data_IF_731256669566
#
_entry.id   IF_731256669566
#
_cell.length_a   1.000
_cell.length_b   1.000
_cell.length_c   1.000
_cell.angle_alpha   90.00
_cell.angle_beta   90.00
_cell.angle_gamma   90.00
#
_symmetry.space_group_name_H-M   'P 1'
#
loop_
_entity.id
_entity.type
_entity.pdbx_description
1 polymer ?
#
# COMPACT_ATOMS: atom_id res chain seq x y z
N UNK A 1 -4.85 27.45 15.08
CA UNK A 1 -5.85 28.03 14.05
C UNK A 1 -5.76 26.82 12.75
N UNK A 2 -6.59 25.99 12.20
CA UNK A 2 -6.06 24.94 11.47
C UNK A 2 -6.39 25.85 10.49
N UNK A 3 -5.52 25.94 9.41
CA UNK A 3 -5.80 26.83 8.22
C UNK A 3 -5.92 25.42 7.20
N UNK A 4 -7.54 25.62 6.90
CA UNK A 4 -8.16 25.50 6.08
C UNK A 4 -7.51 25.02 4.13
N UNK A 5 -6.80 24.44 3.83
CA UNK A 5 -6.38 24.13 2.37
C UNK A 5 -7.07 23.40 1.42
N UNK A 6 -7.10 24.58 0.44
CA UNK A 6 -8.05 24.46 -0.63
C UNK A 6 -7.34 23.55 -1.98
N UNK A 7 -6.22 23.25 -1.54
CA UNK A 7 -5.44 22.38 -2.61
C UNK A 7 -5.75 20.91 -2.59
N UNK A 8 -6.86 20.11 -2.57
CA UNK A 8 -6.90 19.17 -3.28
C UNK A 8 -6.87 18.41 -4.32
N UNK A 9 -5.47 18.03 -4.95
CA UNK A 9 -5.43 17.44 -6.36
C UNK A 9 -5.39 16.30 -6.69
N UNK A 10 -6.28 16.02 -7.77
CA UNK A 10 -6.51 14.55 -8.58
C UNK A 10 -5.34 14.07 -8.97
N UNK A 11 -5.17 12.89 -8.44
CA UNK A 11 -3.48 12.13 -8.97
C UNK A 11 -3.78 12.12 -10.25
N UNK A 12 -3.16 12.12 -11.54
CA UNK A 12 -3.64 12.01 -12.84
C UNK A 12 -3.43 10.56 -13.18
N UNK A 13 -4.35 9.32 -14.34
CA UNK A 13 -4.40 8.01 -14.35
C UNK A 13 -3.21 7.93 -14.73
N UNK A 14 -2.42 7.04 -14.47
CA UNK A 14 -1.10 6.49 -14.77
C UNK A 14 0.24 6.67 -14.12
N UNK A 15 -0.20 7.85 -13.03
CA UNK A 15 0.76 8.44 -12.28
C UNK A 15 0.71 7.84 -11.26
N UNK A 16 2.16 7.34 -10.75
CA UNK A 16 2.30 7.18 -9.05
C UNK A 16 2.51 8.61 -8.18
N UNK A 17 2.42 7.97 -6.90
CA UNK A 17 2.90 9.06 -5.92
C UNK A 17 3.12 8.21 -4.60
N UNK A 18 3.94 9.38 -4.03
CA UNK A 18 4.01 8.78 -2.38
C UNK A 18 3.39 9.58 -1.31
N UNK A 19 2.51 7.89 -1.47
CA UNK A 19 1.12 7.96 -0.26
C UNK A 19 2.06 8.11 0.72
N UNK A 20 1.74 9.01 1.76
CA UNK A 20 1.92 9.06 2.86
C UNK A 20 0.78 8.36 4.19
N UNK A 21 1.66 7.25 4.84
CA UNK A 21 0.60 6.24 5.98
C UNK A 21 0.11 7.44 7.12
N UNK A 22 0.70 8.40 7.44
CA UNK A 22 0.26 9.30 8.64
C UNK A 22 -0.84 10.03 8.21
N UNK A 23 -1.05 10.18 7.20
CA UNK A 23 -2.60 11.55 6.70
C UNK A 23 -3.12 10.65 5.41
N UNK A 24 -4.18 9.67 5.54
CA UNK A 24 -4.36 8.81 4.87
C UNK A 24 -5.99 8.64 5.43
N UNK A 25 -6.85 8.66 4.20
CA UNK A 25 -8.00 8.27 4.44
C UNK A 25 -8.64 7.53 2.77
N UNK A 26 -9.32 6.45 3.36
CA UNK A 26 -9.94 5.54 2.31
C UNK A 26 -11.57 4.91 2.61
N UNK A 27 -11.95 4.77 1.48
CA UNK A 27 -13.08 3.90 1.65
C UNK A 27 -13.21 2.93 2.09
N UNK A 28 -12.96 1.83 3.09
CA UNK A 28 -12.63 0.33 3.83
C UNK A 28 -13.23 -0.51 2.53
N UNK A 29 -14.90 -0.18 2.26
CA UNK A 29 -16.07 -1.23 1.68
C UNK A 29 -14.78 -0.88 -0.01
N UNK A 30 -14.61 0.13 -0.35
CA UNK A 30 -14.33 0.00 -1.65
C UNK A 30 -12.57 0.01 -2.09
N UNK A 31 -11.90 0.13 -1.38
CA UNK A 31 -10.43 -0.37 -1.78
C UNK A 31 -9.52 -1.23 -0.49
N UNK A 32 -10.36 -0.64 0.48
CA UNK A 32 -9.88 -1.96 1.61
C UNK A 32 -9.24 -3.23 1.68
N UNK A 33 -9.20 -3.91 0.31
CA UNK A 33 -8.64 -5.34 0.02
C UNK A 33 -7.31 -5.06 0.05
N UNK A 34 -6.86 -4.15 -0.62
CA UNK A 34 -5.78 -3.23 -1.41
C UNK A 34 -4.78 -2.65 -0.19
N UNK A 35 -5.22 -2.36 1.26
CA UNK A 35 -4.64 -1.19 1.76
C UNK A 35 -3.83 -2.20 2.61
N UNK A 36 -2.85 -3.08 2.16
CA UNK A 36 -1.77 -3.48 3.23
C UNK A 36 -0.11 -2.84 2.51
N UNK A 37 0.22 -2.76 3.71
CA UNK A 37 1.36 -1.80 3.49
C UNK A 37 2.91 -2.58 3.75
N UNK A 38 2.41 -4.17 3.23
CA UNK A 38 3.94 -5.05 3.20
C UNK A 38 4.07 -5.91 4.35
N UNK A 39 4.99 -6.59 4.77
CA UNK A 39 5.68 -7.57 5.88
C UNK A 39 6.12 -6.22 6.76
N UNK A 40 5.76 -6.14 8.18
CA UNK A 40 5.70 -5.74 9.01
C UNK A 40 6.56 -6.29 10.25
N UNK A 41 7.31 -5.78 11.12
CA UNK A 41 7.70 -6.23 11.93
C UNK A 41 9.53 -6.03 12.63
N UNK A 42 10.14 -6.42 12.90
CA UNK A 42 11.85 -6.35 13.44
C UNK A 42 12.54 -7.13 12.05
N UNK A 43 13.05 -6.83 11.59
CA UNK A 43 14.24 -7.03 10.31
C UNK A 43 13.52 -6.90 9.10
N UNK A 44 12.36 -6.16 8.68
CA UNK A 44 11.81 -6.31 7.75
C UNK A 44 12.14 -5.04 6.33
N UNK A 45 12.94 -5.56 5.10
CA UNK A 45 13.66 -4.76 4.34
C UNK A 45 12.67 -3.62 3.58
N UNK A 46 11.36 -3.19 3.69
CA UNK A 46 10.94 -2.46 3.06
C UNK A 46 11.14 -1.00 3.93
N UNK A 47 11.32 -1.43 5.26
CA UNK A 47 11.66 -0.10 6.36
C UNK A 47 10.34 1.00 5.44
N UNK A 48 11.26 2.24 5.44
CA UNK A 48 9.95 3.60 5.02
C UNK A 48 9.34 3.76 4.15
N UNK A 49 9.51 2.19 3.05
CA UNK A 49 8.91 2.86 1.81
C UNK A 49 7.32 1.61 1.62
N UNK A 50 6.83 1.50 2.81
CA UNK A 50 5.83 0.57 3.34
C UNK A 50 4.84 0.86 2.15
N UNK A 51 4.59 2.40 2.66
CA UNK A 51 3.21 3.15 2.40
C UNK A 51 3.09 3.91 1.08
N UNK A 52 4.59 4.15 0.21
CA UNK A 52 4.71 3.93 -1.02
C UNK A 52 4.52 3.05 -1.71
N UNK A 53 4.51 1.53 -0.99
CA UNK A 53 4.18 0.39 -1.96
C UNK A 53 2.81 0.42 -2.19
N UNK A 54 2.23 0.72 -0.85
CA UNK A 54 0.70 0.23 -0.33
C UNK A 54 -0.35 1.49 -1.15
N UNK A 55 0.79 2.83 -1.61
CA UNK A 55 -0.26 3.61 -2.24
C UNK A 55 -0.62 3.43 -4.07
N UNK A 56 1.11 2.75 -4.27
CA UNK A 56 1.49 2.17 -5.51
C UNK A 56 0.57 1.26 -5.74
N UNK A 57 -0.08 0.14 -5.31
CA UNK A 57 -0.52 -0.81 -5.78
C UNK A 57 -1.92 -0.44 -5.68
N UNK A 58 -2.20 0.39 -4.81
CA UNK A 58 -4.08 1.24 -4.33
C UNK A 58 -4.21 1.72 -5.71
N UNK A 59 -3.04 2.57 -6.14
CA UNK A 59 -3.34 3.43 -7.26
C UNK A 59 -3.32 2.37 -8.55
N UNK A 60 -2.99 1.40 -9.51
CA UNK A 60 -2.70 0.99 -9.84
C UNK A 60 -3.91 0.31 -10.18
N UNK A 61 -4.93 -0.30 -8.80
CA UNK A 61 -6.08 -0.99 -9.25
C UNK A 61 -7.31 0.33 -9.11
N UNK A 62 -6.68 1.44 -8.52
CA UNK A 62 -8.20 2.40 -8.64
C UNK A 62 -7.74 2.80 -10.11
N UNK A 63 -6.75 3.46 -11.07
CA UNK A 63 -7.07 3.30 -12.26
C UNK A 63 -7.44 2.48 -13.40
N UNK A 64 -7.51 0.90 -12.80
CA UNK A 64 -7.89 -0.24 -13.29
C UNK A 64 -9.20 -0.14 -13.55
N UNK A 65 -9.54 0.31 -12.12
CA UNK A 65 -11.66 0.53 -11.79
C UNK A 65 -12.14 1.40 -12.30
N UNK A 66 -11.44 2.77 -12.87
CA UNK A 66 -11.24 3.94 -13.26
C UNK A 66 -11.86 4.98 -11.84
N UNK A 67 -11.32 4.50 -10.62
CA UNK A 67 -11.39 5.58 -9.55
C UNK A 67 -10.43 6.25 -9.55
N UNK A 68 -10.82 7.58 -8.46
CA UNK A 68 -10.28 8.88 -8.50
C UNK A 68 -9.13 9.03 -6.99
N UNK A 69 -7.93 8.40 -7.37
CA UNK A 69 -6.88 8.98 -5.97
C UNK A 69 -7.17 11.06 -5.91
N UNK A 70 -7.12 11.31 -4.48
CA UNK A 70 -6.45 12.54 -4.48
C UNK A 70 -5.50 12.70 -3.02
N UNK A 71 -4.57 14.21 -3.30
CA UNK A 71 -3.48 14.12 -2.70
C UNK A 71 -3.59 15.68 -1.82
N UNK A 72 -3.31 15.78 -0.79
CA UNK A 72 -3.33 17.50 -0.60
C UNK A 72 -2.04 17.84 -0.02
N UNK A 73 -2.02 19.01 0.82
CA UNK A 73 -1.09 19.40 1.21
C UNK A 73 -0.49 19.01 2.34
N UNK A 74 0.29 18.34 3.13
CA UNK A 74 0.84 17.90 4.58
C UNK A 74 0.02 19.09 5.71
N UNK A 75 -0.71 18.36 6.21
CA UNK A 75 -1.67 19.50 7.27
C UNK A 75 -0.68 19.62 8.69
N UNK A 76 0.18 18.40 9.12
CA UNK A 76 0.93 17.80 10.22
C UNK A 76 2.82 18.71 9.56
N UNK A 77 2.91 19.27 10.73
CA UNK A 77 4.69 19.70 11.00
C UNK A 77 4.94 18.33 11.25
N UNK A 78 5.44 17.26 11.02
CA UNK A 78 6.73 16.56 11.75
C UNK A 78 8.18 16.51 11.81
N UNK A 79 8.44 17.47 13.13
CA UNK A 79 10.25 17.69 13.31
C UNK A 79 10.77 16.00 13.67
N UNK A 80 11.72 15.55 13.28
CA UNK A 80 12.09 14.25 13.08
C UNK A 80 13.27 14.49 13.61
N UNK A 81 13.33 14.11 15.26
CA UNK A 81 14.75 13.70 15.57
C UNK A 81 15.21 12.48 15.73
N UNK A 82 16.27 12.47 14.36
CA UNK A 82 16.65 11.04 13.75
C UNK A 82 17.91 11.15 13.33
N UNK A 83 19.14 10.32 13.28
CA UNK A 83 20.04 10.56 13.04
C UNK A 83 20.01 10.52 11.58
N UNK A 84 20.85 11.10 10.32
CA UNK A 84 20.48 10.90 9.40
C UNK A 84 21.14 9.59 8.45
N UNK A 85 22.03 9.79 9.12
CA UNK A 85 23.20 8.11 8.85
C UNK A 85 22.65 6.74 8.97
N UNK A 86 21.72 6.65 9.95
CA UNK A 86 21.67 5.85 10.26
C UNK A 86 20.13 5.47 9.34
N UNK A 87 19.04 6.35 9.35
CA UNK A 87 18.00 6.39 8.25
C UNK A 87 18.72 5.68 6.93
N UNK A 88 19.57 6.24 6.68
CA UNK A 88 20.49 6.13 4.74
C UNK A 88 20.64 4.52 4.47
N UNK A 89 21.31 4.36 6.24
CA UNK A 89 21.57 2.62 6.27
C UNK A 89 20.37 1.55 5.59
N UNK A 90 19.76 2.30 6.94
CA UNK A 90 17.97 1.46 7.08
C UNK A 90 16.99 1.65 5.41
N UNK A 91 17.36 2.56 4.54
CA UNK A 91 16.58 2.98 3.64
C UNK A 91 17.39 2.59 2.16
N UNK A 92 18.48 2.00 2.30
CA UNK A 92 19.73 1.85 1.25
C UNK A 92 18.93 0.70 0.08
N UNK A 93 18.01 -0.45 0.78
CA UNK A 93 17.48 -1.25 -0.15
C UNK A 93 16.62 -1.12 -1.00
N UNK A 94 15.63 0.31 -0.65
CA UNK A 94 14.54 0.77 -0.94
C UNK A 94 14.94 1.73 -2.13
N UNK A 95 15.93 2.46 -1.82
CA UNK A 95 16.32 3.11 -2.92
C UNK A 95 17.07 2.55 -4.24
N UNK A 96 17.33 1.28 -4.36
CA UNK A 96 17.88 0.50 -5.20
C UNK A 96 16.63 -0.19 -5.67
N UNK A 97 15.44 -0.58 -5.50
CA UNK A 97 14.63 -1.54 -5.38
C UNK A 97 13.43 -0.26 -5.88
N UNK A 98 14.03 0.78 -5.78
CA UNK A 98 13.15 1.81 -6.84
C UNK A 98 13.48 1.83 -7.91
N UNK A 99 14.14 1.58 -8.78
CA UNK A 99 14.22 1.54 -10.18
C UNK A 99 13.63 0.82 -10.73
N UNK A 100 13.90 -0.14 -10.32
CA UNK A 100 12.91 -1.56 -10.43
C UNK A 100 11.42 -1.36 -10.28
N UNK A 101 10.92 -1.10 -9.28
CA UNK A 101 9.84 -1.24 -8.43
C UNK A 101 8.88 0.21 -9.46
N UNK A 102 9.19 1.40 -9.77
CA UNK A 102 8.68 2.34 -10.12
C UNK A 102 8.44 2.06 -11.57
N UNK A 103 9.20 1.78 -12.33
CA UNK A 103 8.82 1.14 -14.06
C UNK A 103 8.28 0.39 -13.78
N UNK A 104 8.19 -0.94 -12.98
CA UNK A 104 7.33 -1.76 -13.03
C UNK A 104 5.47 -1.93 -12.76
N UNK A 105 5.11 -0.57 -11.68
CA UNK A 105 4.15 -0.19 -11.52
C UNK A 105 3.50 0.47 -12.44
N UNK A 106 4.12 1.43 -13.02
CA UNK A 106 3.93 2.19 -14.23
C UNK A 106 3.38 1.64 -15.80
N UNK A 107 4.03 0.15 -16.02
CA UNK A 107 4.05 -0.54 -16.81
C UNK A 107 2.47 -1.71 -16.16
N UNK A 108 2.06 -2.01 -14.86
CA UNK A 108 1.72 -3.12 -14.84
C UNK A 108 0.13 -2.75 -15.72
N UNK A 109 -0.70 -3.85 -15.86
CA UNK A 109 -1.58 -3.45 -16.90
C UNK A 109 -2.70 -4.93 -16.12
N UNK A 110 -3.40 -4.61 -15.07
CA UNK A 110 -4.49 -5.57 -14.77
C UNK A 110 -5.46 -6.38 -16.30
N UNK A 111 -5.80 -7.27 -16.50
CA UNK A 111 -6.68 -8.08 -17.08
C UNK A 111 -8.06 -7.44 -16.58
N UNK A 112 -9.09 -7.61 -17.66
CA UNK A 112 -10.17 -6.59 -17.75
C UNK A 112 -11.33 -7.67 -17.65
N UNK A 113 -11.00 -8.90 -16.96
CA UNK A 113 -11.55 -9.95 -16.17
C UNK A 113 -11.32 -9.91 -14.13
N UNK A 114 -10.65 -8.96 -14.24
CA UNK A 114 -9.86 -8.35 -12.75
C UNK A 114 -10.96 -7.56 -12.49
N UNK A 115 -12.16 -7.81 -11.78
CA UNK A 115 -13.40 -6.90 -11.72
C UNK A 115 -13.89 -6.51 -9.97
N UNK A 116 -12.68 -6.82 -9.21
CA UNK A 116 -12.90 -6.86 -7.72
C UNK A 116 -11.72 -6.87 -7.83
N UNK A 117 -11.50 -5.57 -6.41
CA UNK A 117 -10.47 -5.48 -5.51
C UNK A 117 -9.15 -6.43 -5.34
N UNK A 118 -10.00 -7.85 -4.56
CA UNK A 118 -9.56 -8.57 -4.62
C UNK A 118 -8.82 -9.45 -5.75
N UNK A 119 -9.18 -9.65 -7.15
CA UNK A 119 -8.56 -10.07 -8.13
C UNK A 119 -7.86 -9.50 -8.79
N UNK A 120 -7.89 -8.06 -8.25
CA UNK A 120 -7.21 -7.00 -8.98
C UNK A 120 -5.31 -7.14 -8.03
N UNK A 121 -5.71 -7.15 -6.73
CA UNK A 121 -4.66 -7.77 -5.65
C UNK A 121 -3.95 -8.70 -5.61
N UNK A 122 -4.59 -9.41 -6.14
CA UNK A 122 -4.15 -11.48 -6.02
C UNK A 122 -3.43 -11.11 -7.78
N UNK A 123 -3.76 -10.81 -8.76
CA UNK A 123 -3.08 -10.63 -10.03
C UNK A 123 -1.91 -9.89 -10.30
N UNK A 124 -1.83 -8.38 -9.42
CA UNK A 124 -0.87 -7.92 -8.96
C UNK A 124 0.25 -8.80 -7.99
N UNK A 125 -0.29 -9.43 -6.57
CA UNK A 125 0.83 -9.81 -6.50
C UNK A 125 1.63 -11.46 -7.09
N UNK A 126 0.83 -11.92 -8.24
CA UNK A 126 1.56 -12.94 -9.19
C UNK A 126 2.15 -12.41 -9.92
N UNK A 127 1.96 -10.75 -10.46
CA UNK A 127 2.63 -10.22 -11.59
C UNK A 127 4.28 -9.10 -10.57
N UNK A 128 3.97 -9.22 -9.53
CA UNK A 128 5.17 -8.89 -8.25
C UNK A 128 6.07 -9.86 -7.84
N UNK A 129 5.40 -11.25 -7.75
CA UNK A 129 6.36 -12.49 -7.45
C UNK A 129 6.78 -13.06 -8.89
N UNK A 130 6.31 -12.94 -9.76
CA UNK A 130 7.21 -12.71 -11.44
C UNK A 130 8.50 -11.99 -11.67
N UNK A 131 8.13 -10.62 -11.55
CA UNK A 131 9.01 -9.91 -11.92
C UNK A 131 9.88 -9.11 -11.14
N UNK A 132 9.76 -8.62 -10.03
CA UNK A 132 10.40 -8.08 -8.94
C UNK A 132 10.86 -8.75 -8.15
N UNK A 133 10.81 -10.21 -8.11
CA UNK A 133 11.20 -11.24 -7.33
C UNK A 133 12.34 -11.64 -7.58
N UNK A 134 12.91 -11.54 -9.00
CA UNK A 134 14.20 -11.80 -9.63
C UNK A 134 15.12 -10.61 -9.41
N UNK A 135 14.65 -9.32 -8.15
CA UNK A 135 15.12 -7.84 -7.95
C UNK A 135 15.49 -8.17 -6.57
N UNK A 136 14.94 -9.27 -5.62
CA UNK A 136 15.04 -9.43 -4.17
C UNK A 136 14.41 -10.61 -4.04
N UNK A 137 14.43 -11.70 -3.25
CA UNK A 137 13.89 -12.80 -2.50
C UNK A 137 12.60 -12.27 -1.87
N UNK A 138 13.13 -10.65 -1.01
CA UNK A 138 11.83 -10.21 -0.29
C UNK A 138 10.46 -10.13 -1.30
N UNK A 139 10.43 -9.85 -2.36
CA UNK A 139 9.47 -9.56 -3.35
C UNK A 139 8.77 -10.65 -3.08
N UNK A 140 9.25 -11.61 -3.33
CA UNK A 140 8.37 -13.31 -3.35
C UNK A 140 7.68 -13.60 -2.28
N UNK A 141 8.03 -13.68 -1.05
CA UNK A 141 7.87 -13.60 0.02
C UNK A 141 6.70 -12.40 0.28
N UNK A 142 7.02 -11.21 -0.17
CA UNK A 142 5.89 -10.36 -0.01
C UNK A 142 4.43 -10.46 -0.47
N UNK A 143 4.74 -11.14 -2.19
CA UNK A 143 3.31 -11.61 -2.88
C UNK A 143 2.58 -12.39 -2.11
N UNK A 144 3.81 -13.32 -1.45
CA UNK A 144 2.83 -14.51 -0.71
C UNK A 144 1.94 -14.36 0.00
N UNK A 145 2.73 -13.08 1.37
CA UNK A 145 1.85 -12.09 2.18
C UNK A 145 0.78 -11.21 1.91
N UNK A 146 0.49 -10.25 0.51
CA UNK A 146 -0.10 -10.09 -0.10
C UNK A 146 -1.25 -10.85 -0.25
N UNK A 147 -1.13 -12.25 -1.25
CA UNK A 147 -2.37 -13.46 -0.96
C UNK A 147 -2.90 -13.53 0.17
N UNK A 148 -2.35 -13.68 1.14
CA UNK A 148 -3.09 -14.26 2.88
C UNK A 148 -3.20 -12.83 3.18
N UNK A 149 -2.87 -11.71 2.73
CA UNK A 149 -3.87 -10.64 3.24
C UNK A 149 -5.01 -11.13 2.81
N UNK A 150 -5.36 -11.51 1.35
CA UNK A 150 -6.57 -10.84 0.86
C UNK A 150 -7.38 -12.42 1.55
N UNK A 151 -6.89 -13.40 1.97
CA UNK A 151 -7.75 -14.63 2.45
C UNK A 151 -8.10 -13.95 3.54
N UNK A 152 -7.25 -13.59 4.49
CA UNK A 152 -7.76 -12.47 5.96
C UNK A 152 -8.50 -11.65 6.16
N UNK A 153 -8.58 -10.78 5.17
CA UNK A 153 -9.80 -9.90 4.74
C UNK A 153 -11.24 -10.25 4.36
N UNK A 154 -10.77 -11.58 3.28
CA UNK A 154 -12.58 -11.99 2.88
C UNK A 154 -12.85 -12.80 4.45
N UNK A 155 -12.14 -13.60 5.18
CA UNK A 155 -12.43 -14.14 6.44
C UNK A 155 -13.09 -13.34 7.38
N UNK A 156 -12.46 -12.05 7.33
CA UNK A 156 -13.03 -11.20 8.60
C UNK A 156 -14.27 -10.71 8.09
N UNK A 157 -14.57 -10.59 6.75
CA UNK A 157 -15.97 -9.66 6.17
C UNK A 157 -16.63 -10.98 5.66
N UNK A 158 -16.08 -12.21 5.79
CA UNK A 158 -17.75 -12.73 5.99
C UNK A 158 -18.71 -12.78 6.84
N UNK A 159 -19.96 -13.62 5.99
CA UNK A 159 -21.12 -13.08 7.10
C UNK A 159 -20.74 -13.93 8.31
N UNK A 160 -19.89 -14.83 8.53
CA UNK A 160 -19.60 -15.70 10.12
C UNK A 160 -18.49 -15.02 10.44
N UNK A 161 -17.64 -14.05 9.98
CA UNK A 161 -16.46 -13.43 10.61
C UNK A 161 -17.06 -11.94 11.62
N UNK A 162 -18.13 -11.72 10.47
CA UNK A 162 -18.59 -10.63 11.57
C UNK A 162 -19.32 -10.55 12.92
N UNK A 163 -19.51 -11.95 13.64
CA UNK A 163 -20.24 -12.53 14.62
C UNK A 163 -18.41 -12.30 15.63
N UNK A 164 -17.60 -12.99 15.15
CA UNK A 164 -16.37 -12.97 15.84
C UNK A 164 -15.74 -11.11 16.12
N UNK A 165 -16.31 -10.52 16.53
CA UNK A 165 -15.69 -9.73 17.47
C UNK A 165 -16.45 -8.28 17.82
N UNK A 166 -16.82 -7.89 18.85
CA UNK A 166 -16.88 -7.10 19.94
C UNK A 166 -15.42 -7.32 20.54
N UNK A 167 -14.03 -6.32 20.18
CA UNK A 167 -13.65 -6.44 21.61
C UNK A 167 -14.05 -6.11 23.03
N UNK A 168 -13.85 -6.74 23.99
CA UNK A 168 -14.55 -6.08 25.54
C UNK A 168 -13.67 -5.14 25.74
N UNK A 169 -13.73 -4.57 25.76
CA UNK A 169 -12.93 -3.46 26.28
C UNK A 169 -12.32 -3.84 27.57
N UNK A 170 -10.96 -4.21 28.02
CA UNK A 170 -10.67 -4.27 29.51
C UNK A 170 -10.53 -3.01 30.07
N UNK A 171 -11.32 -2.85 30.93
CA UNK A 171 -11.70 -1.85 32.26
C UNK A 171 -10.28 -2.31 33.06
N UNK A 172 -9.55 -1.19 33.06
CA UNK A 172 -8.56 -0.88 33.76
C UNK A 172 -8.11 0.74 33.88
#
# INVERSE_FOLDING_TARGET
MLLYVDAVMTIPKGTLFPMCGMNLAFDRELIGPAMYFGLMGDGQPIGRYDDMWAGWCVKVICDHMGWGVKTGLPYIWHSKASNPFVNLRKEYNGIFWQEEAIPFFQSVTLPKECTSVQQCYMELAKLVKEKLGKVDPYFTKLADGMNTWIEAWDELNSPDGAEAKAPKGKDE
#
